data_IF_000252083520
#
_entry.id   IF_000252083520
#
_cell.length_a   1.000
_cell.length_b   1.000
_cell.length_c   1.000
_cell.angle_alpha   90.00
_cell.angle_beta   90.00
_cell.angle_gamma   90.00
#
_symmetry.space_group_name_H-M   'P 1'
#
loop_
_entity.id
_entity.type
_entity.pdbx_description
1 polymer ?
#
# COMPACT_ATOMS: atom_id res chain seq x y z
N UNK A 1 9.32 -13.28 6.49
CA UNK A 1 8.82 -11.81 5.75
C UNK A 1 9.83 -11.30 4.54
N UNK A 2 9.54 -11.13 3.58
CA UNK A 2 10.16 -10.02 2.65
C UNK A 2 9.11 -9.00 2.52
N UNK A 3 9.73 -7.73 3.00
CA UNK A 3 8.85 -6.73 2.56
C UNK A 3 9.51 -6.05 1.50
N UNK A 4 9.01 -5.37 0.62
CA UNK A 4 9.38 -4.35 -0.60
C UNK A 4 8.95 -2.93 -0.54
N UNK A 5 9.81 -2.20 -1.01
CA UNK A 5 9.39 -0.54 -1.17
C UNK A 5 8.88 -0.27 -2.40
N UNK A 6 7.50 0.68 -2.49
CA UNK A 6 6.66 0.85 -3.09
C UNK A 6 6.37 2.06 -3.29
N UNK A 7 6.36 3.13 -4.28
CA UNK A 7 5.91 4.18 -4.44
C UNK A 7 4.62 4.53 -4.48
N UNK A 8 3.52 4.91 -4.06
CA UNK A 8 2.43 5.66 -3.80
C UNK A 8 1.72 6.36 -4.92
N UNK A 9 0.29 5.64 -5.40
CA UNK A 9 0.05 6.76 -6.59
C UNK A 9 -0.73 7.92 -6.03
N UNK A 10 -1.00 7.83 -4.55
CA UNK A 10 -1.56 9.23 -3.78
C UNK A 10 -2.90 8.71 -3.26
N UNK A 11 -3.91 7.78 -4.11
CA UNK A 11 -5.34 7.60 -4.08
C UNK A 11 -5.45 6.81 -2.09
N UNK A 12 -6.14 7.18 -1.88
CA UNK A 12 -6.96 6.25 -0.62
C UNK A 12 -8.61 5.94 -1.40
N UNK A 13 -8.36 4.32 -1.29
CA UNK A 13 -9.92 4.04 -1.63
C UNK A 13 -10.43 3.37 0.29
N UNK A 14 -11.75 3.62 -0.16
CA UNK A 14 -12.32 3.16 1.04
C UNK A 14 -13.25 2.26 0.64
N UNK A 15 -13.56 1.10 1.34
CA UNK A 15 -14.27 0.48 1.26
C UNK A 15 -14.89 -1.07 2.41
N UNK A 16 -16.00 -0.74 2.83
CA UNK A 16 -16.25 -1.69 3.89
C UNK A 16 -15.40 -1.17 5.59
N UNK A 17 -15.22 -0.25 5.54
CA UNK A 17 -14.57 0.43 7.09
C UNK A 17 -12.99 0.32 6.53
N UNK A 18 -12.34 -0.18 5.54
CA UNK A 18 -11.23 -0.50 5.40
C UNK A 18 -10.42 0.35 4.42
N UNK A 19 -9.38 0.60 5.00
CA UNK A 19 -8.34 1.41 3.15
C UNK A 19 -7.82 0.86 2.43
N UNK A 20 -7.90 0.98 1.08
CA UNK A 20 -6.86 0.42 0.37
C UNK A 20 -6.43 1.66 -0.48
N UNK A 21 -5.01 1.17 -0.79
CA UNK A 21 -3.75 1.95 -1.91
C UNK A 21 -3.34 0.97 -2.88
N UNK A 22 -2.89 1.87 -3.72
CA UNK A 22 -2.33 1.61 -5.23
C UNK A 22 -0.48 2.07 -4.94
N UNK A 23 0.69 1.15 -5.77
CA UNK A 23 1.38 2.03 -6.22
C UNK A 23 2.42 0.85 -6.72
N UNK A 24 3.59 1.63 -7.05
CA UNK A 24 4.77 0.54 -8.25
C UNK A 24 6.13 0.98 -7.03
N UNK A 25 6.61 -0.81 -7.50
CA UNK A 25 7.74 -1.15 -6.76
C UNK A 25 9.35 -0.60 -7.99
N UNK A 26 10.35 -0.54 -7.68
CA UNK A 26 11.45 -0.39 -8.41
C UNK A 26 11.49 -0.77 -9.71
N UNK A 27 11.20 -2.10 -10.11
CA UNK A 27 11.09 -2.69 -11.44
C UNK A 27 9.68 -2.44 -12.35
N UNK A 28 9.11 -1.17 -12.32
CA UNK A 28 7.83 -0.86 -12.52
C UNK A 28 6.47 -2.42 -11.82
N UNK A 29 6.61 -3.02 -11.18
CA UNK A 29 5.87 -3.84 -10.64
C UNK A 29 4.56 -3.06 -9.91
N UNK A 30 3.51 -3.50 -10.52
CA UNK A 30 2.17 -2.95 -10.29
C UNK A 30 0.97 -3.48 -9.21
N UNK A 31 1.38 -2.28 -7.93
CA UNK A 31 0.35 -3.18 -6.94
C UNK A 31 -0.81 -2.00 -6.76
N UNK A 32 -1.76 -2.95 -6.37
CA UNK A 32 -3.13 -2.47 -6.61
C UNK A 32 -3.86 -3.18 -5.25
N UNK A 33 -4.92 -2.10 -5.01
CA UNK A 33 -5.87 -2.93 -4.10
C UNK A 33 -5.13 -3.35 -2.18
N UNK A 34 -3.73 -2.93 -2.36
CA UNK A 34 -3.18 -3.21 -1.19
C UNK A 34 -3.60 -2.33 0.09
N UNK A 35 -4.15 -3.41 0.77
CA UNK A 35 -4.46 -2.84 2.42
C UNK A 35 -3.82 -2.08 3.33
N UNK A 36 -4.34 -0.82 3.48
CA UNK A 36 -3.28 -0.20 4.28
C UNK A 36 -4.18 -0.35 6.08
N UNK A 37 -3.95 -0.59 6.51
CA UNK A 37 -4.00 -0.19 8.18
C UNK A 37 -3.45 1.06 8.46
N UNK A 38 -4.57 1.32 8.65
CA UNK A 38 -5.36 2.81 9.13
C UNK A 38 -4.51 3.06 10.64
N UNK A 39 -3.29 4.35 10.47
CA UNK A 39 -3.22 4.42 12.16
C UNK A 39 -3.86 5.30 12.85
N UNK A 40 -4.86 4.90 13.85
CA UNK A 40 -6.06 5.06 14.25
C UNK A 40 -5.34 7.22 14.83
N UNK A 41 -6.13 7.99 14.26
CA UNK A 41 -6.53 9.41 14.65
C UNK A 41 -5.90 10.22 14.15
N UNK A 42 -5.10 9.84 13.03
CA UNK A 42 -4.21 10.49 11.87
C UNK A 42 -4.52 10.32 10.68
N UNK A 43 -5.62 11.29 10.19
CA UNK A 43 -6.06 11.79 9.13
C UNK A 43 -5.22 11.88 8.07
N UNK A 44 -4.14 10.82 7.53
CA UNK A 44 -2.75 11.24 6.81
C UNK A 44 -4.00 10.48 5.69
N UNK A 45 -3.65 11.26 4.29
CA UNK A 45 -3.85 10.59 2.82
C UNK A 45 -2.72 10.11 2.68
N UNK A 46 -2.53 8.95 1.84
CA UNK A 46 -1.82 8.87 0.89
C UNK A 46 -1.01 9.80 0.28
N UNK A 47 0.24 10.22 0.35
CA UNK A 47 0.82 11.08 -0.65
C UNK A 47 0.98 10.72 -2.10
N UNK A 48 1.15 11.22 -2.99
CA UNK A 48 1.60 10.56 -4.46
C UNK A 48 2.49 10.65 -4.12
N UNK A 49 3.47 9.26 -4.75
CA UNK A 49 5.04 9.88 -4.78
C UNK A 49 5.70 9.68 -3.05
N UNK A 50 5.06 8.85 -2.09
CA UNK A 50 5.36 8.62 -1.18
C UNK A 50 5.56 7.37 -0.95
N UNK A 51 7.29 7.22 -0.08
CA UNK A 51 7.67 5.84 -0.35
C UNK A 51 7.08 4.89 0.82
N UNK A 52 6.19 4.19 0.58
CA UNK A 52 5.72 2.93 1.93
C UNK A 52 6.03 1.33 1.57
N UNK A 53 6.06 0.69 2.89
CA UNK A 53 6.77 -0.51 2.54
C UNK A 53 5.79 -1.31 2.63
N UNK A 54 5.72 -2.22 1.61
CA UNK A 54 4.94 -3.21 1.34
C UNK A 54 5.18 -4.80 2.19
N UNK A 55 4.31 -4.92 2.91
CA UNK A 55 3.98 -6.08 3.77
C UNK A 55 3.57 -7.37 3.02
N UNK A 56 4.46 -8.56 2.63
CA UNK A 56 4.01 -9.70 2.04
C UNK A 56 3.61 -10.43 2.69
N UNK A 57 2.82 -11.43 3.65
CA UNK A 57 2.83 -12.49 3.59
C UNK A 57 3.33 -13.71 3.24
N UNK A 58 4.23 -14.32 3.58
CA UNK A 58 4.68 -15.85 3.19
C UNK A 58 5.31 -15.46 1.69
N UNK A 59 5.62 -14.18 1.62
CA UNK A 59 6.97 -13.58 -0.06
C UNK A 59 5.92 -13.74 -0.88
N UNK A 60 4.56 -14.05 -0.66
CA UNK A 60 3.40 -13.85 -1.84
C UNK A 60 3.20 -12.46 -2.10
N UNK A 61 3.24 -11.92 -3.25
CA UNK A 61 2.70 -10.38 -3.98
C UNK A 61 1.10 -9.93 -3.95
N UNK A 62 0.51 -10.92 -4.06
CA UNK A 62 -0.93 -11.01 -4.08
C UNK A 62 -1.32 -11.15 -2.91
N UNK A 63 -1.13 -11.09 -1.90
CA UNK A 63 -1.52 -11.44 -0.38
C UNK A 63 -1.20 -10.07 0.28
N UNK A 64 -0.79 -9.12 -0.15
CA UNK A 64 -0.28 -7.70 0.49
C UNK A 64 -1.41 -6.68 0.56
#
# INVERSE_FOLDING_TARGET
>A
MSGRRIELDGENVEKGGQQFVSGRGLFNDGYTRVHRVEPHGFASMPIKGAKAFLLQPNGDADQA
#
